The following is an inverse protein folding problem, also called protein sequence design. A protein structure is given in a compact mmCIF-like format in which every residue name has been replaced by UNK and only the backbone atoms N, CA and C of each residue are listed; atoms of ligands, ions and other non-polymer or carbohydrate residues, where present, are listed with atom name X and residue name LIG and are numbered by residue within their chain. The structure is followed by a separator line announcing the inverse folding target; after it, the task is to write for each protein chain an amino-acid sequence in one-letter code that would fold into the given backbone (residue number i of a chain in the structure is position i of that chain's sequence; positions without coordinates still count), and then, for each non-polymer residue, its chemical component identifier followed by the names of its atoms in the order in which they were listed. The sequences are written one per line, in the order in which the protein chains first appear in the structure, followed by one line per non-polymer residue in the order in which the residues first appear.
data_IF_811728900579
#
_entry.id   IF_811728900579
#
_cell.length_a   1.000
_cell.length_b   1.000
_cell.length_c   1.000
_cell.angle_alpha   90.00
_cell.angle_beta   90.00
_cell.angle_gamma   90.00
#
_symmetry.space_group_name_H-M   'P 1'
#
loop_
_entity.id
_entity.type
_entity.pdbx_description
1 polymer ?
2 non-polymer ?
3 non-polymer ?
4 water ?
#
# COMPACT_ATOMS: atom_id res chain seq x y z
N UNK A 1 -9.61 2.48 12.15
CA UNK A 1 -8.92 3.23 11.08
C UNK A 1 -7.80 2.38 10.51
N UNK A 2 -7.59 2.48 9.20
CA UNK A 2 -6.60 1.65 8.53
C UNK A 2 -5.64 2.51 7.75
N UNK A 3 -4.36 2.15 7.76
CA UNK A 3 -3.36 2.88 6.99
C UNK A 3 -2.34 1.93 6.40
N UNK A 4 -1.94 2.21 5.17
CA UNK A 4 -0.77 1.61 4.56
C UNK A 4 0.26 2.72 4.42
N UNK A 5 1.42 2.50 5.01
CA UNK A 5 2.49 3.48 4.97
C UNK A 5 3.61 2.91 4.13
N UNK A 6 4.11 3.71 3.19
CA UNK A 6 5.24 3.28 2.38
C UNK A 6 6.36 4.32 2.40
N UNK A 7 7.59 3.85 2.57
CA UNK A 7 8.78 4.70 2.55
C UNK A 7 9.13 5.05 1.11
N UNK A 8 9.32 6.34 0.83
CA UNK A 8 9.56 6.79 -0.54
C UNK A 8 10.75 7.75 -0.67
N UNK A 9 11.34 7.77 -1.85
CA UNK A 9 12.33 8.81 -2.17
C UNK A 9 11.62 10.02 -2.76
N UNK A 10 10.39 9.83 -3.21
CA UNK A 10 9.59 10.93 -3.75
C UNK A 10 8.24 10.48 -4.28
N UNK A 11 7.35 11.44 -4.50
CA UNK A 11 6.00 11.17 -5.00
C UNK A 11 5.39 12.41 -5.61
N UNK A 12 4.76 12.25 -6.77
CA UNK A 12 4.04 13.34 -7.43
C UNK A 12 2.59 12.92 -7.56
N UNK A 13 1.68 13.71 -6.98
CA UNK A 13 0.26 13.38 -6.98
C UNK A 13 -0.53 14.32 -7.91
N UNK A 14 -1.29 13.72 -8.81
CA UNK A 14 -2.17 14.50 -9.67
C UNK A 14 -3.62 14.04 -9.49
N UNK A 15 -4.55 14.95 -9.78
CA UNK A 15 -5.97 14.70 -9.52
C UNK A 15 -6.78 14.96 -10.78
N UNK A 16 -7.86 14.19 -10.96
CA UNK A 16 -8.77 14.44 -12.07
C UNK A 16 -9.56 15.72 -11.86
N UNK A 17 -9.52 16.59 -12.86
CA UNK A 17 -10.25 17.86 -12.86
C UNK A 17 -11.77 17.69 -12.76
N UNK A 18 -12.45 18.66 -12.17
CA UNK A 18 -13.92 18.64 -12.12
C UNK A 18 -14.52 19.04 -13.46
N UNK A 19 -13.89 20.01 -14.11
CA UNK A 19 -14.33 20.60 -15.36
C UNK A 19 -13.59 19.98 -16.54
N UNK A 20 -14.21 18.95 -17.16
CA UNK A 20 -13.55 18.17 -18.21
C UNK A 20 -14.28 18.26 -19.55
N UNK A 21 -13.55 18.67 -20.58
CA UNK A 21 -14.07 18.63 -21.94
C UNK A 21 -13.38 17.56 -22.76
N UNK A 22 -13.90 17.32 -23.96
CA UNK A 22 -13.27 16.49 -24.99
C UNK A 22 -11.89 17.04 -25.36
N UNK A 23 -10.96 16.15 -25.70
CA UNK A 23 -9.66 16.55 -26.24
C UNK A 23 -8.89 17.48 -25.29
N UNK A 24 -8.85 17.11 -24.02
CA UNK A 24 -8.20 17.92 -22.99
C UNK A 24 -7.35 17.09 -22.04
N UNK A 25 -6.37 17.73 -21.43
CA UNK A 25 -5.62 17.19 -20.29
C UNK A 25 -6.57 17.13 -19.09
N UNK A 26 -6.65 15.96 -18.46
CA UNK A 26 -7.65 15.76 -17.40
C UNK A 26 -7.10 15.72 -15.99
N UNK A 27 -5.81 15.38 -15.86
CA UNK A 27 -5.19 15.32 -14.54
C UNK A 27 -4.29 16.53 -14.31
N UNK A 28 -4.27 17.03 -13.07
CA UNK A 28 -3.41 18.16 -12.71
C UNK A 28 -2.61 17.86 -11.45
N UNK A 29 -1.32 18.15 -11.49
CA UNK A 29 -0.42 17.94 -10.34
C UNK A 29 -0.79 18.91 -9.22
N UNK A 30 -1.04 18.38 -8.03
CA UNK A 30 -1.38 19.22 -6.87
C UNK A 30 -0.41 19.10 -5.68
N UNK A 31 0.32 17.99 -5.63
CA UNK A 31 1.21 17.71 -4.50
C UNK A 31 2.45 16.96 -4.94
N UNK A 32 3.56 17.29 -4.31
CA UNK A 32 4.84 16.66 -4.57
C UNK A 32 5.62 16.59 -3.26
N UNK A 33 6.24 15.43 -3.00
CA UNK A 33 7.18 15.30 -1.88
C UNK A 33 8.48 14.67 -2.35
N UNK A 34 9.55 14.92 -1.61
CA UNK A 34 10.79 14.17 -1.80
C UNK A 34 10.80 13.01 -0.80
N UNK A 35 11.91 12.76 -0.11
CA UNK A 35 11.99 11.65 0.83
C UNK A 35 10.93 11.74 1.91
N UNK A 36 10.37 10.59 2.27
CA UNK A 36 9.41 10.55 3.37
C UNK A 36 8.48 9.36 3.27
N UNK A 37 7.23 9.58 3.67
CA UNK A 37 6.22 8.52 3.73
C UNK A 37 5.00 8.90 2.91
N UNK A 38 4.45 7.93 2.19
CA UNK A 38 3.09 8.08 1.67
C UNK A 38 2.19 7.26 2.57
N UNK A 39 1.08 7.85 3.02
CA UNK A 39 0.14 7.20 3.93
C UNK A 39 -1.24 7.14 3.28
N UNK A 40 -1.65 5.94 2.92
CA UNK A 40 -2.98 5.71 2.37
C UNK A 40 -3.90 5.45 3.54
N UNK A 41 -4.88 6.33 3.74
CA UNK A 41 -5.66 6.36 4.97
C UNK A 41 -7.14 6.09 4.75
N UNK A 42 -7.66 5.11 5.50
CA UNK A 42 -9.06 4.70 5.39
C UNK A 42 -9.79 4.92 6.70
N UNK A 43 -10.90 5.66 6.66
CA UNK A 43 -11.68 5.95 7.87
C UNK A 43 -12.87 4.98 7.98
N UNK A 44 -12.93 4.27 9.10
CA UNK A 44 -13.93 3.23 9.38
C UNK A 44 -15.17 3.90 9.93
N UNK A 45 -16.33 3.33 9.63
CA UNK A 45 -17.62 3.90 10.05
C UNK A 45 -17.71 4.19 11.55
N UNK A 46 -17.00 3.40 12.35
CA UNK A 46 -17.03 3.50 13.80
C UNK A 46 -15.80 4.16 14.42
N UNK A 47 -14.95 4.76 13.59
CA UNK A 47 -13.74 5.43 14.10
C UNK A 47 -14.06 6.62 14.99
N UNK A 48 -13.21 6.82 15.99
CA UNK A 48 -13.27 7.94 16.89
C UNK A 48 -11.96 8.71 16.77
N UNK A 49 -11.89 9.86 17.42
CA UNK A 49 -10.68 10.67 17.43
C UNK A 49 -9.50 9.90 17.98
N UNK A 50 -9.74 9.01 18.93
CA UNK A 50 -8.66 8.18 19.50
C UNK A 50 -8.02 7.28 18.45
N UNK A 51 -8.80 6.77 17.51
CA UNK A 51 -8.25 5.99 16.40
C UNK A 51 -7.30 6.85 15.57
N UNK A 52 -7.74 8.07 15.26
CA UNK A 52 -6.95 9.01 14.47
C UNK A 52 -5.65 9.37 15.18
N UNK A 53 -5.76 9.69 16.47
CA UNK A 53 -4.58 10.05 17.26
C UNK A 53 -3.54 8.92 17.31
N UNK A 54 -3.99 7.67 17.43
CA UNK A 54 -3.08 6.53 17.35
C UNK A 54 -2.34 6.49 16.03
N UNK A 55 -3.07 6.59 14.91
CA UNK A 55 -2.46 6.56 13.58
C UNK A 55 -1.44 7.67 13.39
N UNK A 56 -1.82 8.88 13.78
CA UNK A 56 -0.93 10.03 13.63
C UNK A 56 0.38 9.82 14.42
N UNK A 57 0.24 9.44 15.68
CA UNK A 57 1.39 9.18 16.57
C UNK A 57 2.30 8.10 16.00
N UNK A 58 1.71 7.01 15.51
CA UNK A 58 2.46 5.92 14.88
C UNK A 58 3.20 6.33 13.62
N UNK A 59 2.50 6.97 12.69
CA UNK A 59 3.10 7.45 11.44
C UNK A 59 4.30 8.35 11.71
N UNK A 60 4.16 9.23 12.68
CA UNK A 60 5.22 10.20 12.96
C UNK A 60 6.40 9.60 13.73
N UNK A 61 6.16 8.47 14.38
CA UNK A 61 7.15 7.82 15.23
C UNK A 61 7.86 6.60 14.66
N UNK A 62 7.29 5.99 13.63
CA UNK A 62 7.88 4.77 13.06
C UNK A 62 9.31 5.01 12.59
N UNK A 63 10.24 4.17 13.06
CA UNK A 63 11.65 4.40 12.77
C UNK A 63 12.04 3.56 11.54
N UNK A 64 11.92 4.19 10.38
CA UNK A 64 12.00 3.46 9.12
C UNK A 64 13.26 3.76 8.28
N UNK A 65 14.12 4.64 8.78
CA UNK A 65 15.38 4.97 8.12
C UNK A 65 16.59 4.66 8.96
N UNK A 66 17.64 4.18 8.30
CA UNK A 66 18.93 3.95 8.93
C UNK A 66 19.66 5.26 9.20
N UNK A 67 20.57 5.25 10.16
CA UNK A 67 21.43 6.40 10.41
C UNK A 67 22.75 6.28 9.65
N UNK A 68 23.85 6.12 10.38
CA UNK A 68 25.16 5.91 9.78
C UNK A 68 25.48 4.43 9.72
N UNK A 69 25.34 3.76 10.87
CA UNK A 69 25.50 2.31 10.94
C UNK A 69 24.22 1.64 11.44
N UNK A 70 23.53 2.31 12.36
CA UNK A 70 22.34 1.77 13.04
C UNK A 70 21.17 1.54 12.10
N UNK A 71 20.55 0.37 12.22
CA UNK A 71 19.39 0.00 11.42
C UNK A 71 18.07 0.44 12.09
N UNK A 72 17.09 0.84 11.27
CA UNK A 72 15.78 1.30 11.76
C UNK A 72 15.92 2.26 12.91
N UNK A 73 16.51 3.42 12.64
CA UNK A 73 16.96 4.33 13.69
C UNK A 73 16.19 5.65 13.77
N UNK A 74 15.80 6.18 12.62
CA UNK A 74 15.26 7.52 12.50
C UNK A 74 13.82 7.48 12.01
N UNK A 75 12.99 8.34 12.60
CA UNK A 75 11.63 8.54 12.10
C UNK A 75 11.57 9.72 11.13
N UNK A 76 10.40 9.95 10.54
CA UNK A 76 10.24 10.96 9.50
C UNK A 76 10.57 12.39 10.00
N UNK A 77 10.23 12.67 11.26
CA UNK A 77 10.48 13.98 11.88
C UNK A 77 11.97 14.20 12.12
N UNK A 78 12.66 13.16 12.57
CA UNK A 78 14.12 13.18 12.83
C UNK A 78 14.94 13.67 11.63
N UNK A 79 14.47 13.32 10.43
CA UNK A 79 15.18 13.63 9.21
C UNK A 79 14.59 14.84 8.48
N UNK A 80 13.57 15.46 9.09
CA UNK A 80 12.80 16.54 8.47
C UNK A 80 12.28 16.14 7.10
N UNK A 81 11.79 14.91 7.02
CA UNK A 81 11.22 14.37 5.80
C UNK A 81 9.73 14.71 5.70
N UNK A 82 9.12 14.36 4.57
CA UNK A 82 7.74 14.76 4.28
C UNK A 82 6.75 13.60 4.39
N UNK A 83 5.47 13.92 4.47
CA UNK A 83 4.40 12.93 4.43
C UNK A 83 3.34 13.32 3.41
N UNK A 84 2.94 12.37 2.59
CA UNK A 84 1.84 12.57 1.66
C UNK A 84 0.70 11.70 2.12
N UNK A 85 -0.39 12.34 2.52
CA UNK A 85 -1.54 11.65 3.07
C UNK A 85 -2.63 11.57 2.00
N UNK A 86 -3.04 10.35 1.69
CA UNK A 86 -3.98 10.11 0.61
C UNK A 86 -5.19 9.35 1.16
N UNK A 87 -6.38 9.90 0.99
CA UNK A 87 -7.60 9.23 1.42
C UNK A 87 -7.87 8.01 0.54
N UNK A 88 -8.23 6.91 1.17
CA UNK A 88 -8.32 5.62 0.50
C UNK A 88 -9.41 4.74 1.14
N UNK A 89 -10.61 4.76 0.59
CA UNK A 89 -11.69 3.94 1.17
C UNK A 89 -11.57 2.46 0.81
N UNK A 90 -10.70 2.15 -0.16
CA UNK A 90 -10.52 0.77 -0.64
C UNK A 90 -9.87 -0.16 0.39
N UNK A 91 -9.22 0.41 1.41
CA UNK A 91 -8.69 -0.40 2.52
C UNK A 91 -9.80 -1.13 3.29
N UNK A 92 -11.05 -0.73 3.07
CA UNK A 92 -12.20 -1.43 3.63
C UNK A 92 -12.86 -2.35 2.63
N UNK A 93 -12.21 -2.56 1.49
CA UNK A 93 -12.68 -3.54 0.52
C UNK A 93 -12.71 -4.90 1.18
N UNK A 94 -13.91 -5.37 1.49
CA UNK A 94 -14.11 -6.73 1.99
C UNK A 94 -13.95 -7.69 0.81
N UNK A 95 -12.95 -8.57 0.91
CA UNK A 95 -12.61 -9.50 -0.16
C UNK A 95 -12.98 -10.95 0.16
N UNK A 96 -13.71 -11.15 1.26
CA UNK A 96 -14.12 -12.48 1.71
C UNK A 96 -15.34 -13.04 0.96
N UNK A 97 -16.13 -12.17 0.35
CA UNK A 97 -17.44 -12.54 -0.20
C UNK A 97 -17.38 -13.13 -1.61
N UNK A 98 -16.20 -13.11 -2.23
CA UNK A 98 -16.04 -13.48 -3.63
C UNK A 98 -15.10 -12.48 -4.28
N UNK A 99 -15.29 -12.23 -5.58
CA UNK A 99 -14.35 -11.42 -6.38
C UNK A 99 -14.67 -9.92 -6.46
N UNK A 100 -15.89 -9.54 -6.06
CA UNK A 100 -16.25 -8.12 -6.08
C UNK A 100 -16.09 -7.52 -4.69
N UNK A 101 -15.13 -6.60 -4.54
CA UNK A 101 -14.93 -5.99 -3.23
C UNK A 101 -16.13 -5.11 -2.85
N UNK A 102 -16.54 -5.18 -1.59
CA UNK A 102 -17.55 -4.25 -1.08
C UNK A 102 -16.94 -3.44 0.07
N UNK A 103 -17.38 -2.20 0.16
CA UNK A 103 -16.71 -1.23 1.01
C UNK A 103 -17.64 -0.65 2.08
N UNK A 104 -18.58 -1.47 2.56
CA UNK A 104 -19.61 -1.00 3.48
C UNK A 104 -19.11 -0.54 4.83
N UNK A 105 -17.94 -1.02 5.24
CA UNK A 105 -17.34 -0.60 6.51
C UNK A 105 -16.74 0.81 6.48
N UNK A 106 -16.46 1.31 5.27
CA UNK A 106 -15.92 2.66 5.13
C UNK A 106 -16.90 3.68 5.66
N UNK A 107 -16.38 4.66 6.39
CA UNK A 107 -17.22 5.75 6.87
C UNK A 107 -17.82 6.51 5.70
N UNK A 108 -19.11 6.81 5.84
CA UNK A 108 -19.85 7.64 4.91
C UNK A 108 -19.09 8.93 4.52
N UNK A 109 -19.08 9.28 3.22
CA UNK A 109 -18.20 10.32 2.64
C UNK A 109 -18.22 11.74 3.26
N UNK A 110 -19.39 12.26 3.62
CA UNK A 110 -19.45 13.62 4.20
C UNK A 110 -18.75 13.71 5.55
N UNK A 111 -19.03 12.75 6.44
CA UNK A 111 -18.35 12.69 7.73
C UNK A 111 -16.88 12.27 7.60
N UNK A 112 -16.59 11.41 6.63
CA UNK A 112 -15.21 10.99 6.37
C UNK A 112 -14.34 12.16 5.92
N UNK A 113 -14.90 13.03 5.07
CA UNK A 113 -14.19 14.24 4.61
C UNK A 113 -13.80 15.15 5.77
N UNK A 114 -14.77 15.43 6.64
CA UNK A 114 -14.55 16.27 7.83
C UNK A 114 -13.47 15.64 8.72
N UNK A 115 -13.59 14.34 8.95
CA UNK A 115 -12.62 13.55 9.70
C UNK A 115 -11.24 13.65 9.07
N UNK A 116 -11.16 13.40 7.75
CA UNK A 116 -9.92 13.50 7.00
C UNK A 116 -9.24 14.86 7.17
N UNK A 117 -10.02 15.93 7.03
CA UNK A 117 -9.50 17.28 7.20
C UNK A 117 -8.99 17.54 8.61
N UNK A 118 -9.68 17.00 9.62
CA UNK A 118 -9.23 17.12 11.01
C UNK A 118 -7.89 16.40 11.19
N UNK A 119 -7.76 15.24 10.55
CA UNK A 119 -6.52 14.46 10.61
C UNK A 119 -5.34 15.19 10.00
N UNK A 120 -5.54 15.79 8.83
CA UNK A 120 -4.49 16.56 8.15
C UNK A 120 -4.02 17.70 9.06
N UNK A 121 -4.99 18.43 9.62
CA UNK A 121 -4.70 19.55 10.53
C UNK A 121 -3.90 19.10 11.75
N UNK A 122 -4.26 17.92 12.28
CA UNK A 122 -3.56 17.34 13.42
C UNK A 122 -2.14 16.86 13.07
N UNK A 123 -1.97 16.27 11.87
CA UNK A 123 -0.62 15.95 11.37
C UNK A 123 0.24 17.22 11.35
N UNK A 124 -0.33 18.33 10.87
CA UNK A 124 0.38 19.59 10.76
C UNK A 124 0.74 20.18 12.13
N UNK A 125 -0.17 20.04 13.10
CA UNK A 125 0.08 20.51 14.47
C UNK A 125 1.15 19.67 15.17
N UNK A 126 1.07 18.36 15.03
CA UNK A 126 2.00 17.45 15.70
C UNK A 126 3.38 17.48 15.07
N UNK A 127 3.46 17.79 13.78
CA UNK A 127 4.74 17.87 13.10
C UNK A 127 5.00 19.29 12.60
N UNK A 128 4.95 19.48 11.29
CA UNK A 128 5.32 20.74 10.66
C UNK A 128 4.39 20.93 9.47
N UNK A 129 3.69 22.06 9.40
CA UNK A 129 2.69 22.24 8.34
C UNK A 129 3.28 22.26 6.92
N UNK A 130 4.56 22.63 6.80
CA UNK A 130 5.25 22.64 5.51
C UNK A 130 5.62 21.23 5.01
N UNK A 131 5.54 20.25 5.90
CA UNK A 131 5.98 18.89 5.59
C UNK A 131 4.83 17.92 5.30
N UNK A 132 3.60 18.40 5.42
CA UNK A 132 2.40 17.57 5.21
C UNK A 132 1.73 17.95 3.90
N UNK A 133 1.66 17.01 2.97
CA UNK A 133 1.03 17.21 1.65
C UNK A 133 -0.15 16.26 1.55
N UNK A 134 -1.15 16.63 0.75
CA UNK A 134 -2.37 15.84 0.65
C UNK A 134 -2.84 15.65 -0.78
N UNK A 135 -3.79 14.73 -0.97
CA UNK A 135 -4.44 14.57 -2.26
C UNK A 135 -5.72 15.38 -2.32
N UNK A 136 -6.68 14.91 -3.09
CA UNK A 136 -7.99 15.54 -3.10
C UNK A 136 -9.05 14.51 -2.80
N UNK A 137 -9.62 14.60 -1.61
CA UNK A 137 -10.60 13.64 -1.13
C UNK A 137 -11.76 13.54 -2.13
N UNK A 138 -12.11 12.32 -2.50
CA UNK A 138 -13.27 12.11 -3.35
C UNK A 138 -13.01 12.14 -4.84
N UNK A 139 -11.75 12.38 -5.23
CA UNK A 139 -11.38 12.45 -6.64
C UNK A 139 -10.45 11.33 -7.08
N UNK A 140 -10.58 10.90 -8.34
CA UNK A 140 -9.61 10.01 -8.95
C UNK A 140 -8.24 10.67 -8.92
N UNK A 141 -7.23 9.90 -8.52
CA UNK A 141 -5.86 10.41 -8.45
C UNK A 141 -4.85 9.48 -9.10
N UNK A 142 -3.77 10.09 -9.57
CA UNK A 142 -2.64 9.38 -10.11
C UNK A 142 -1.47 9.74 -9.20
N UNK A 143 -0.72 8.74 -8.73
CA UNK A 143 0.47 9.03 -7.90
C UNK A 143 1.72 8.33 -8.43
N UNK A 144 2.67 9.13 -8.92
CA UNK A 144 3.96 8.61 -9.36
C UNK A 144 4.88 8.58 -8.15
N UNK A 145 5.30 7.38 -7.76
CA UNK A 145 6.03 7.17 -6.51
C UNK A 145 7.34 6.41 -6.78
N UNK A 146 8.39 6.77 -6.03
CA UNK A 146 9.61 5.98 -5.97
C UNK A 146 9.67 5.30 -4.60
N UNK A 147 9.32 4.02 -4.56
CA UNK A 147 9.36 3.22 -3.35
C UNK A 147 10.80 2.88 -2.97
N UNK A 148 11.11 3.10 -1.70
CA UNK A 148 12.47 3.03 -1.20
C UNK A 148 12.60 1.81 -0.27
N UNK A 149 13.04 0.68 -0.81
CA UNK A 149 13.24 -0.54 0.00
C UNK A 149 12.75 -1.83 -0.67
N UNK A 150 11.43 -1.95 -0.88
CA UNK A 150 10.39 -1.07 -0.36
C UNK A 150 10.21 -1.30 1.13
N UNK A 151 9.54 -0.37 1.79
CA UNK A 151 9.14 -0.56 3.17
C UNK A 151 7.64 -0.26 3.24
N UNK A 152 6.86 -1.29 3.53
CA UNK A 152 5.40 -1.17 3.63
C UNK A 152 4.94 -1.60 5.01
N UNK A 153 4.20 -0.71 5.68
CA UNK A 153 3.67 -0.96 7.02
C UNK A 153 2.14 -0.85 6.99
N UNK A 154 1.47 -1.78 7.64
CA UNK A 154 0.01 -1.71 7.74
C UNK A 154 -0.41 -1.62 9.19
N UNK A 155 -1.32 -0.69 9.49
CA UNK A 155 -1.88 -0.56 10.82
C UNK A 155 -3.40 -0.50 10.75
N UNK A 156 -4.07 -1.35 11.52
CA UNK A 156 -5.52 -1.25 11.73
C UNK A 156 -5.72 -1.00 13.22
N UNK A 157 -6.28 0.16 13.58
CA UNK A 157 -6.45 0.53 14.98
C UNK A 157 -7.43 -0.38 15.71
N UNK A 158 -8.23 -1.13 14.96
CA UNK A 158 -9.19 -2.05 15.56
C UNK A 158 -8.54 -3.33 16.01
N UNK A 159 -7.30 -3.56 15.57
CA UNK A 159 -6.46 -4.66 16.05
C UNK A 159 -5.78 -4.29 17.37
N UNK A 160 -5.91 -3.01 17.73
CA UNK A 160 -5.25 -2.45 18.91
C UNK A 160 -6.28 -2.33 20.04
N UNK A 161 -5.83 -2.56 21.26
CA UNK A 161 -6.71 -2.42 22.42
C UNK A 161 -6.78 -0.96 22.89
N UNK A 162 -7.43 -0.13 22.08
CA UNK A 162 -7.57 1.29 22.39
C UNK A 162 -8.79 1.53 23.28
N UNK A 163 -8.66 2.51 24.17
CA UNK A 163 -9.74 2.90 25.04
C UNK A 163 -10.63 3.92 24.34
N UNK B 1 -1.02 -15.01 6.31
CA UNK B 1 -0.27 -14.33 5.22
C UNK B 1 -0.87 -12.96 4.99
N UNK B 2 -0.02 -11.99 4.68
CA UNK B 2 -0.46 -10.60 4.47
C UNK B 2 -0.04 -10.11 3.10
N UNK B 3 -0.94 -9.39 2.46
CA UNK B 3 -0.64 -8.76 1.17
C UNK B 3 -1.18 -7.33 1.10
N UNK B 4 -0.40 -6.46 0.50
CA UNK B 4 -0.88 -5.14 0.07
C UNK B 4 -0.87 -5.17 -1.45
N UNK B 5 -2.04 -4.98 -2.04
CA UNK B 5 -2.23 -4.97 -3.49
C UNK B 5 -2.49 -3.54 -3.93
N UNK B 6 -1.68 -3.04 -4.86
CA UNK B 6 -1.92 -1.74 -5.44
C UNK B 6 -2.11 -1.80 -6.95
N UNK B 7 -3.14 -1.10 -7.42
CA UNK B 7 -3.45 -1.03 -8.84
C UNK B 7 -2.52 0.00 -9.50
N UNK B 8 -1.83 -0.41 -10.55
CA UNK B 8 -0.80 0.43 -11.17
C UNK B 8 -0.96 0.60 -12.68
N UNK B 9 -0.48 1.72 -13.21
CA UNK B 9 -0.35 1.91 -14.65
C UNK B 9 0.97 1.30 -15.12
N UNK B 10 1.90 1.15 -14.18
CA UNK B 10 3.22 0.58 -14.45
C UNK B 10 4.11 0.56 -13.22
N UNK B 11 5.17 -0.25 -13.29
CA UNK B 11 6.15 -0.34 -12.21
C UNK B 11 7.50 -0.79 -12.77
N UNK B 12 8.56 -0.17 -12.26
CA UNK B 12 9.92 -0.51 -12.68
C UNK B 12 10.71 -0.81 -11.41
N UNK B 13 11.17 -2.05 -11.31
CA UNK B 13 11.90 -2.47 -10.12
C UNK B 13 13.38 -2.59 -10.44
N UNK B 14 14.19 -1.93 -9.62
CA UNK B 14 15.64 -1.97 -9.78
C UNK B 14 16.32 -2.38 -8.47
N UNK B 15 17.53 -2.92 -8.60
CA UNK B 15 18.33 -3.34 -7.45
C UNK B 15 19.76 -2.82 -7.61
N UNK B 16 20.54 -2.89 -6.53
CA UNK B 16 21.90 -2.37 -6.56
C UNK B 16 22.86 -3.26 -7.36
N UNK B 17 23.79 -2.61 -8.05
CA UNK B 17 24.89 -3.23 -8.80
C UNK B 17 24.67 -4.69 -9.24
N UNK B 27 21.96 1.71 -9.77
CA UNK B 27 20.82 0.79 -9.79
C UNK B 27 20.63 0.16 -11.16
N UNK B 28 20.07 -1.04 -11.17
CA UNK B 28 19.87 -1.80 -12.39
C UNK B 28 18.45 -2.38 -12.42
N UNK B 29 17.73 -2.11 -13.51
CA UNK B 29 16.36 -2.58 -13.69
C UNK B 29 16.34 -4.09 -13.89
N UNK B 30 15.54 -4.79 -13.09
CA UNK B 30 15.41 -6.24 -13.25
C UNK B 30 13.99 -6.71 -13.63
N UNK B 31 12.99 -5.90 -13.28
CA UNK B 31 11.60 -6.23 -13.61
C UNK B 31 10.86 -4.97 -13.98
N UNK B 32 10.01 -5.06 -14.99
CA UNK B 32 9.07 -3.97 -15.30
C UNK B 32 7.73 -4.49 -15.79
N UNK B 33 6.67 -3.80 -15.38
CA UNK B 33 5.33 -4.11 -15.87
C UNK B 33 4.65 -2.83 -16.30
N UNK B 34 3.64 -2.98 -17.15
CA UNK B 34 2.74 -1.90 -17.51
C UNK B 34 1.51 -2.00 -16.58
N UNK B 35 0.31 -1.89 -17.13
CA UNK B 35 -0.89 -1.94 -16.28
C UNK B 35 -1.00 -3.26 -15.54
N UNK B 36 -1.47 -3.19 -14.31
CA UNK B 36 -1.73 -4.39 -13.52
C UNK B 36 -1.64 -4.12 -12.03
N UNK B 37 -1.02 -5.04 -11.30
CA UNK B 37 -0.95 -4.96 -9.84
C UNK B 37 0.47 -5.12 -9.36
N UNK B 38 0.80 -4.39 -8.30
CA UNK B 38 1.97 -4.68 -7.51
C UNK B 38 1.46 -5.29 -6.20
N UNK B 39 2.05 -6.41 -5.81
CA UNK B 39 1.60 -7.15 -4.64
C UNK B 39 2.75 -7.31 -3.67
N UNK B 40 2.65 -6.60 -2.55
CA UNK B 40 3.68 -6.67 -1.50
C UNK B 40 3.27 -7.79 -0.56
N UNK B 41 4.09 -8.84 -0.50
CA UNK B 41 3.67 -10.08 0.13
C UNK B 41 4.51 -10.44 1.35
N UNK B 42 3.83 -10.61 2.48
CA UNK B 42 4.49 -10.99 3.74
C UNK B 42 4.08 -12.39 4.20
N UNK B 43 5.06 -13.23 4.47
CA UNK B 43 4.82 -14.61 4.91
C UNK B 43 4.97 -14.76 6.43
N UNK B 44 3.90 -15.19 7.08
CA UNK B 44 3.84 -15.40 8.53
C UNK B 44 4.55 -16.68 8.88
N UNK B 45 5.18 -16.72 10.06
CA UNK B 45 5.86 -17.92 10.54
C UNK B 45 4.99 -19.19 10.54
N UNK B 46 3.68 -19.01 10.71
CA UNK B 46 2.74 -20.13 10.77
C UNK B 46 1.87 -20.32 9.52
N UNK B 47 2.24 -19.66 8.42
CA UNK B 47 1.47 -19.78 7.18
C UNK B 47 1.48 -21.18 6.60
N UNK B 48 0.36 -21.57 5.99
CA UNK B 48 0.23 -22.85 5.32
C UNK B 48 0.08 -22.61 3.82
N UNK B 49 0.16 -23.68 3.02
CA UNK B 49 -0.11 -23.55 1.59
C UNK B 49 -1.48 -22.98 1.32
N UNK B 50 -2.45 -23.31 2.16
CA UNK B 50 -3.82 -22.81 1.99
C UNK B 50 -3.89 -21.29 2.14
N UNK B 51 -3.10 -20.73 3.06
CA UNK B 51 -2.97 -19.27 3.18
C UNK B 51 -2.48 -18.66 1.87
N UNK B 52 -1.42 -19.26 1.30
CA UNK B 52 -0.85 -18.83 0.03
C UNK B 52 -1.86 -18.89 -1.12
N UNK B 53 -2.55 -20.03 -1.23
CA UNK B 53 -3.56 -20.22 -2.27
C UNK B 53 -4.66 -19.16 -2.25
N UNK B 54 -5.10 -18.78 -1.05
CA UNK B 54 -6.09 -17.72 -0.88
C UNK B 54 -5.58 -16.38 -1.42
N UNK B 55 -4.35 -16.01 -1.04
CA UNK B 55 -3.76 -14.76 -1.48
C UNK B 55 -3.58 -14.74 -3.00
N UNK B 56 -3.06 -15.85 -3.55
CA UNK B 56 -2.86 -15.93 -5.00
C UNK B 56 -4.18 -15.79 -5.74
N UNK B 57 -5.20 -16.53 -5.28
CA UNK B 57 -6.56 -16.42 -5.82
C UNK B 57 -7.07 -14.99 -5.82
N UNK B 58 -6.94 -14.30 -4.70
CA UNK B 58 -7.40 -12.91 -4.58
C UNK B 58 -6.66 -11.95 -5.50
N UNK B 59 -5.33 -12.05 -5.54
CA UNK B 59 -4.54 -11.19 -6.44
C UNK B 59 -4.98 -11.35 -7.89
N UNK B 60 -5.26 -12.59 -8.28
CA UNK B 60 -5.57 -12.91 -9.67
C UNK B 60 -7.03 -12.68 -10.07
N UNK B 61 -7.92 -12.72 -9.09
CA UNK B 61 -9.36 -12.69 -9.37
C UNK B 61 -10.15 -11.53 -8.81
N UNK B 62 -9.56 -10.75 -7.90
CA UNK B 62 -10.27 -9.59 -7.38
C UNK B 62 -10.54 -8.59 -8.51
N UNK B 63 -11.78 -8.12 -8.58
CA UNK B 63 -12.18 -7.27 -9.70
C UNK B 63 -11.91 -5.80 -9.36
N UNK B 64 -10.70 -5.36 -9.64
CA UNK B 64 -10.23 -4.03 -9.24
C UNK B 64 -10.29 -3.02 -10.39
N UNK B 65 -10.81 -3.45 -11.54
CA UNK B 65 -11.08 -2.57 -12.68
C UNK B 65 -12.54 -2.61 -13.05
N UNK B 66 -12.95 -1.69 -13.92
CA UNK B 66 -14.35 -1.55 -14.30
C UNK B 66 -14.61 -2.15 -15.68
N UNK B 67 -15.88 -2.48 -15.92
CA UNK B 67 -16.37 -2.69 -17.27
C UNK B 67 -16.94 -1.36 -17.73
N UNK B 68 -17.38 -1.27 -18.98
CA UNK B 68 -17.92 0.02 -19.45
C UNK B 68 -19.14 0.45 -18.63
N UNK B 69 -19.91 -0.53 -18.15
CA UNK B 69 -21.19 -0.26 -17.49
C UNK B 69 -21.25 -0.62 -16.01
N UNK B 70 -20.22 -1.31 -15.51
CA UNK B 70 -20.19 -1.77 -14.13
C UNK B 70 -18.85 -1.44 -13.47
N UNK B 71 -18.91 -0.97 -12.23
CA UNK B 71 -17.69 -0.77 -11.42
C UNK B 71 -17.27 -2.10 -10.79
N UNK B 72 -15.97 -2.26 -10.54
CA UNK B 72 -15.41 -3.45 -9.88
C UNK B 72 -15.89 -4.72 -10.53
N UNK B 73 -15.64 -4.84 -11.82
CA UNK B 73 -16.20 -5.90 -12.67
C UNK B 73 -15.14 -6.76 -13.37
N UNK B 74 -13.91 -6.26 -13.45
CA UNK B 74 -12.85 -6.94 -14.21
C UNK B 74 -11.59 -7.15 -13.36
N UNK B 75 -11.01 -8.35 -13.48
CA UNK B 75 -9.78 -8.65 -12.76
C UNK B 75 -8.54 -8.56 -13.66
N UNK B 76 -7.37 -8.78 -13.07
CA UNK B 76 -6.10 -8.63 -13.79
C UNK B 76 -5.99 -9.60 -14.97
N UNK B 77 -6.52 -10.80 -14.82
CA UNK B 77 -6.47 -11.80 -15.88
C UNK B 77 -7.42 -11.44 -17.02
N UNK B 78 -8.60 -10.91 -16.66
CA UNK B 78 -9.60 -10.46 -17.65
C UNK B 78 -9.01 -9.49 -18.66
N UNK B 79 -8.19 -8.57 -18.18
CA UNK B 79 -7.64 -7.50 -19.01
C UNK B 79 -6.28 -7.85 -19.57
N UNK B 80 -5.82 -9.07 -19.28
CA UNK B 80 -4.49 -9.53 -19.69
C UNK B 80 -3.36 -8.64 -19.19
N UNK B 81 -3.55 -8.15 -17.96
CA UNK B 81 -2.59 -7.26 -17.33
C UNK B 81 -1.51 -8.07 -16.58
N UNK B 82 -0.55 -7.37 -15.99
CA UNK B 82 0.58 -8.03 -15.36
C UNK B 82 0.56 -7.90 -13.84
N UNK B 83 1.36 -8.72 -13.17
CA UNK B 83 1.57 -8.60 -11.74
C UNK B 83 3.06 -8.56 -11.40
N UNK B 84 3.40 -7.67 -10.47
CA UNK B 84 4.74 -7.62 -9.93
C UNK B 84 4.64 -8.02 -8.46
N UNK B 85 5.24 -9.17 -8.12
CA UNK B 85 5.17 -9.70 -6.76
C UNK B 85 6.45 -9.35 -6.03
N UNK B 86 6.32 -8.71 -4.88
CA UNK B 86 7.48 -8.23 -4.15
C UNK B 86 7.43 -8.78 -2.74
N UNK B 87 8.43 -9.57 -2.37
CA UNK B 87 8.51 -10.09 -1.01
C UNK B 87 8.76 -8.95 -0.02
N UNK B 88 7.94 -8.89 1.02
CA UNK B 88 7.93 -7.76 1.94
C UNK B 88 7.66 -8.23 3.37
N UNK B 89 8.73 -8.47 4.12
CA UNK B 89 8.56 -8.95 5.49
C UNK B 89 8.15 -7.86 6.48
N UNK B 90 8.23 -6.60 6.05
CA UNK B 90 7.85 -5.46 6.88
C UNK B 90 6.34 -5.44 7.22
N UNK B 91 5.53 -6.17 6.45
CA UNK B 91 4.11 -6.34 6.79
C UNK B 91 3.93 -7.04 8.14
N UNK B 92 5.00 -7.66 8.62
CA UNK B 92 5.06 -8.18 9.98
C UNK B 92 6.04 -7.35 10.79
N UNK B 93 5.69 -6.08 10.98
CA UNK B 93 6.60 -5.11 11.60
C UNK B 93 6.55 -5.04 13.12
N UNK B 94 5.53 -5.64 13.73
CA UNK B 94 5.30 -5.56 15.17
C UNK B 94 5.15 -4.12 15.70
N UNK B 95 4.50 -3.27 14.91
CA UNK B 95 4.28 -1.87 15.27
C UNK B 95 3.35 -1.70 16.49
N UNK B 96 2.71 -2.80 16.91
CA UNK B 96 1.86 -2.81 18.10
C UNK B 96 2.70 -2.71 19.37
N UNK B 97 3.97 -3.14 19.27
CA UNK B 97 4.85 -3.34 20.42
C UNK B 97 6.10 -2.45 20.43
N UNK B 98 6.31 -1.68 19.38
CA UNK B 98 7.47 -0.80 19.29
C UNK B 98 7.33 0.15 18.11
N UNK B 99 8.24 1.11 18.01
CA UNK B 99 8.30 2.03 16.86
C UNK B 99 9.40 1.64 15.88
N UNK B 100 10.32 0.80 16.35
CA UNK B 100 11.26 0.12 15.48
C UNK B 100 10.66 -1.22 15.09
N UNK B 101 10.51 -1.47 13.76
CA UNK B 101 10.01 -2.75 13.26
C UNK B 101 10.84 -3.95 13.73
N UNK B 102 10.14 -4.93 14.32
CA UNK B 102 10.75 -6.20 14.73
C UNK B 102 9.98 -7.31 14.03
N UNK B 103 10.69 -8.12 13.26
CA UNK B 103 10.07 -9.07 12.34
C UNK B 103 9.95 -10.49 12.90
N UNK B 104 9.56 -10.60 14.17
CA UNK B 104 9.50 -11.91 14.83
C UNK B 104 8.33 -12.76 14.42
N UNK B 105 7.25 -12.14 13.96
CA UNK B 105 6.10 -12.90 13.42
C UNK B 105 6.34 -13.41 12.00
N UNK B 106 7.31 -12.82 11.31
CA UNK B 106 7.65 -13.21 9.93
C UNK B 106 8.34 -14.58 9.90
N UNK B 107 8.01 -15.38 8.89
CA UNK B 107 8.65 -16.67 8.68
C UNK B 107 10.15 -16.48 8.48
N UNK B 108 10.94 -17.35 9.11
CA UNK B 108 12.39 -17.36 8.96
C UNK B 108 12.74 -17.28 7.47
N UNK B 109 13.63 -16.34 7.09
CA UNK B 109 13.89 -16.01 5.69
C UNK B 109 14.29 -17.17 4.77
N UNK B 110 15.11 -18.09 5.27
CA UNK B 110 15.60 -19.20 4.44
C UNK B 110 14.48 -20.17 4.08
N UNK B 111 13.65 -20.46 5.07
CA UNK B 111 12.46 -21.27 4.88
C UNK B 111 11.42 -20.50 4.06
N UNK B 112 11.31 -19.20 4.31
CA UNK B 112 10.40 -18.33 3.55
C UNK B 112 10.74 -18.28 2.06
N UNK B 113 12.03 -18.30 1.74
CA UNK B 113 12.47 -18.28 0.35
C UNK B 113 11.93 -19.48 -0.45
N UNK B 114 12.00 -20.66 0.14
CA UNK B 114 11.51 -21.88 -0.51
C UNK B 114 10.00 -21.83 -0.69
N UNK B 115 9.32 -21.35 0.36
CA UNK B 115 7.86 -21.11 0.31
C UNK B 115 7.50 -20.10 -0.78
N UNK B 116 8.25 -19.00 -0.85
CA UNK B 116 8.04 -17.97 -1.87
C UNK B 116 8.22 -18.52 -3.30
N UNK B 117 9.21 -19.40 -3.47
CA UNK B 117 9.41 -20.07 -4.76
C UNK B 117 8.15 -20.83 -5.21
N UNK B 118 7.51 -21.51 -4.26
CA UNK B 118 6.27 -22.23 -4.52
C UNK B 118 5.14 -21.28 -4.90
N UNK B 119 5.05 -20.17 -4.18
CA UNK B 119 4.03 -19.14 -4.44
C UNK B 119 4.15 -18.59 -5.87
N UNK B 120 5.37 -18.24 -6.27
CA UNK B 120 5.60 -17.66 -7.60
C UNK B 120 5.23 -18.67 -8.68
N UNK B 121 5.62 -19.94 -8.50
CA UNK B 121 5.26 -21.02 -9.42
C UNK B 121 3.73 -21.14 -9.57
N UNK B 122 3.00 -20.98 -8.46
CA UNK B 122 1.54 -21.12 -8.46
C UNK B 122 0.87 -19.92 -9.15
N UNK B 123 1.40 -18.72 -8.95
CA UNK B 123 0.97 -17.53 -9.71
C UNK B 123 1.09 -17.80 -11.22
N UNK B 124 2.23 -18.37 -11.61
CA UNK B 124 2.49 -18.66 -13.03
C UNK B 124 1.60 -19.76 -13.56
N UNK B 125 1.26 -20.72 -12.71
CA UNK B 125 0.37 -21.81 -13.08
C UNK B 125 -1.08 -21.33 -13.24
N UNK B 126 -1.56 -20.53 -12.29
CA UNK B 126 -2.93 -20.03 -12.33
C UNK B 126 -3.15 -19.01 -13.43
N UNK B 127 -2.11 -18.26 -13.78
CA UNK B 127 -2.26 -17.26 -14.81
C UNK B 127 -1.39 -17.68 -16.00
N UNK B 128 -0.33 -16.93 -16.29
CA UNK B 128 0.71 -17.44 -17.19
C UNK B 128 2.09 -16.86 -16.88
N UNK B 129 3.12 -17.61 -17.27
CA UNK B 129 4.52 -17.28 -16.96
C UNK B 129 4.89 -15.85 -17.32
N UNK B 130 4.46 -15.43 -18.51
CA UNK B 130 4.77 -14.14 -19.10
C UNK B 130 4.23 -12.93 -18.32
N UNK B 131 3.14 -13.13 -17.58
CA UNK B 131 2.46 -12.02 -16.92
C UNK B 131 2.88 -11.80 -15.46
N UNK B 132 3.75 -12.66 -14.93
CA UNK B 132 4.21 -12.57 -13.54
C UNK B 132 5.67 -12.16 -13.51
N UNK B 133 5.94 -11.03 -12.86
CA UNK B 133 7.31 -10.56 -12.63
C UNK B 133 7.51 -10.49 -11.12
N UNK B 134 8.76 -10.61 -10.69
CA UNK B 134 9.05 -10.54 -9.25
C UNK B 134 10.26 -9.67 -8.95
N UNK B 135 10.43 -9.34 -7.66
CA UNK B 135 11.60 -8.59 -7.22
C UNK B 135 12.82 -9.48 -6.98
N UNK B 136 13.70 -9.03 -6.09
CA UNK B 136 14.88 -9.80 -5.72
C UNK B 136 14.86 -10.06 -4.22
N UNK B 137 14.42 -11.26 -3.85
CA UNK B 137 14.25 -11.67 -2.44
C UNK B 137 15.51 -11.37 -1.63
N UNK B 138 15.33 -10.71 -0.50
CA UNK B 138 16.42 -10.45 0.43
C UNK B 138 17.34 -9.31 0.04
N UNK B 139 16.98 -8.56 -1.00
CA UNK B 139 17.79 -7.44 -1.48
C UNK B 139 17.04 -6.11 -1.42
N UNK B 140 17.79 -5.02 -1.27
CA UNK B 140 17.25 -3.69 -1.42
C UNK B 140 16.68 -3.49 -2.83
N UNK B 141 15.49 -2.90 -2.91
CA UNK B 141 14.84 -2.63 -4.19
C UNK B 141 14.36 -1.18 -4.27
N UNK B 142 14.48 -0.60 -5.46
CA UNK B 142 13.91 0.70 -5.76
C UNK B 142 12.77 0.44 -6.73
N UNK B 143 11.56 0.87 -6.39
CA UNK B 143 10.40 0.58 -7.27
C UNK B 143 9.68 1.87 -7.68
N UNK B 144 9.82 2.22 -8.96
CA UNK B 144 9.12 3.37 -9.52
C UNK B 144 7.75 2.89 -9.97
N UNK B 145 6.71 3.45 -9.37
CA UNK B 145 5.33 2.99 -9.58
C UNK B 145 4.42 4.16 -9.95
N UNK B 146 3.50 3.92 -10.89
CA UNK B 146 2.38 4.84 -11.10
C UNK B 146 1.13 4.20 -10.51
N UNK B 147 0.71 4.69 -9.34
CA UNK B 147 -0.51 4.24 -8.69
C UNK B 147 -1.73 4.84 -9.38
N UNK B 148 -2.68 3.96 -9.70
CA UNK B 148 -3.82 4.29 -10.53
C UNK B 148 -5.09 4.28 -9.68
N UNK B 149 -5.56 5.46 -9.27
CA UNK B 149 -6.75 5.57 -8.40
C UNK B 149 -6.57 6.52 -7.23
N UNK B 150 -5.68 6.18 -6.29
CA UNK B 150 -5.05 4.86 -6.19
C UNK B 150 -6.09 3.85 -5.73
N UNK B 151 -5.77 2.56 -5.86
CA UNK B 151 -6.61 1.50 -5.35
C UNK B 151 -5.67 0.59 -4.57
N UNK B 152 -5.89 0.53 -3.26
CA UNK B 152 -5.03 -0.26 -2.36
C UNK B 152 -5.91 -1.24 -1.60
N UNK B 153 -5.54 -2.52 -1.67
CA UNK B 153 -6.29 -3.59 -1.03
C UNK B 153 -5.36 -4.26 -0.02
N UNK B 154 -5.90 -4.54 1.16
CA UNK B 154 -5.14 -5.29 2.15
C UNK B 154 -5.86 -6.58 2.52
N UNK B 155 -5.11 -7.68 2.56
CA UNK B 155 -5.66 -8.97 2.98
C UNK B 155 -4.74 -9.62 3.99
N UNK B 156 -5.31 -10.04 5.13
CA UNK B 156 -4.60 -10.88 6.10
C UNK B 156 -5.41 -12.17 6.23
N UNK B 157 -4.81 -13.30 5.85
CA UNK B 157 -5.53 -14.57 5.80
C UNK B 157 -5.88 -15.09 7.20
N UNK B 158 -5.22 -14.54 8.22
CA UNK B 158 -5.49 -14.88 9.61
C UNK B 158 -6.71 -14.14 10.13
N UNK B 159 -7.24 -13.23 9.32
CA UNK B 159 -8.42 -12.43 9.69
C UNK B 159 -9.73 -12.89 9.05
N UNK B 160 -9.67 -13.78 8.07
CA UNK B 160 -10.85 -14.13 7.28
C UNK B 160 -11.93 -14.86 8.08
X LIG C 1 -12.44 4.88 -5.11
X LIG C 1 -13.69 4.74 -5.73
X LIG C 1 -13.75 4.57 -7.12
X LIG C 1 -14.97 4.43 -7.72
X LIG C 1 -12.58 4.54 -7.87
X LIG C 1 -11.34 4.69 -7.24
X LIG C 1 -11.27 4.86 -5.86
X LIG C 1 -9.89 5.00 -5.19
X LIG C 1 -9.61 6.32 -4.47
X LIG C 1 -9.87 7.46 -5.38
X LIG C 1 -10.45 6.44 -3.20
X LIG C 1 -10.44 5.57 -2.31
X LIG C 1 -11.21 7.52 -3.16
X LIG C 1 -12.12 7.80 -2.05
X LIG C 1 -11.45 8.70 -1.02
X LIG C 1 -10.66 9.72 -1.65
X LIG C 1 -13.26 8.69 -2.57
X LIG C 1 -14.43 7.89 -3.17
X LIG C 1 -15.09 7.16 -2.15
X LIG C 1 -13.69 9.47 -1.41
X LIG C 1 -12.67 9.36 -0.37
X LIG C 1 -13.31 8.63 0.77
X LIG C 1 -14.62 8.43 0.88
X LIG C 1 -14.87 7.77 2.00
X LIG C 1 -13.70 7.54 2.62
X LIG C 1 -12.70 8.09 1.83
X LIG C 1 -11.41 8.00 2.22
X LIG C 1 -11.10 7.38 3.36
X LIG C 1 -12.04 6.84 4.14
X LIG C 1 -13.35 6.91 3.80
X LIG C 1 -14.28 6.37 4.58
X LIG D 1 8.77 9.35 -10.43
X LIG D 1 9.02 9.65 -9.06
X LIG D 1 8.48 7.86 -10.59
X LIG D 1 7.42 7.66 -11.52
X LIG D 1 7.88 6.92 -12.67
X LIG D 1 7.13 5.59 -12.77
X LIG D 1 4.94 4.31 -15.39
X LIG D 1 5.71 3.31 -14.87
X LIG D 1 6.99 3.76 -14.14
X LIG D 1 7.20 5.10 -14.11
X LIG E 1 14.24 -4.98 4.59
X LIG E 1 15.49 -5.08 5.20
X LIG E 1 16.59 -4.44 4.61
X LIG E 1 17.81 -4.53 5.21
X LIG E 1 16.44 -3.72 3.43
X LIG E 1 15.19 -3.63 2.82
X LIG E 1 14.09 -4.27 3.39
X LIG E 1 12.70 -4.17 2.74
X LIG E 1 12.39 -5.26 1.70
X LIG E 1 13.50 -5.40 0.74
X LIG E 1 12.06 -6.60 2.41
X LIG E 1 11.17 -6.68 3.27
X LIG E 1 12.82 -7.62 2.01
X LIG E 1 12.71 -8.97 2.58
X LIG E 1 12.16 -9.95 1.55
X LIG E 1 12.70 -9.68 0.25
X LIG E 1 14.11 -9.53 2.89
X LIG E 1 14.46 -9.30 4.35
X LIG E 1 15.51 -10.19 4.73
X LIG E 1 14.05 -10.97 2.59
X LIG E 1 12.72 -11.28 2.08
X LIG E 1 11.94 -12.00 3.16
X LIG E 1 12.48 -12.63 4.20
X LIG E 1 11.54 -13.17 4.95
X LIG E 1 10.37 -12.90 4.39
X LIG E 1 10.61 -12.16 3.25
X LIG E 1 9.57 -11.75 2.50
X LIG E 1 8.31 -12.04 2.85
X LIG E 1 8.05 -12.75 3.95
X LIG E 1 9.06 -13.20 4.74
X LIG E 1 8.80 -13.91 5.84
#
# INVERSE_FOLDING_TARGET
MRVVIQRVKGAILSVRKENIGENEKELEIISEIKNGLICFLGIHKNDTWEDALYIIRKCLNLRLWNNDNKTWDKNVKDLNYELLIVSQFTLFGNTKKGNKPDFHLAKEPNEALIFYNKIIDEFKKQYNDDKIKIGKFGNYMNIDVTNDGPVTIYIDTHDINLNK
MRVVIQRVKGAILSVRKENIGENEKELEIISEIKNGLICFLGIHKNDTWEDALYIIRKCLNLRLWNNDNKTWDKNVKDLNYELLIVSQFTLFGNTKKGNKPDFHLAKEPNEALIFYNKIIDEFKKQYNDDKIKIGKFGNYMNIDVTNDGPVTIYIDTHDINLNK
D3Y CD1 CE1 CZ OH CE2 CD2 CG CB CA N C O N8 C3' C2' O2' C4' C5' O5' O4' C1' N9 C8 N7 C5 C4 N3 C2 N1 C6 N6
PGE C1 O1 C2 O2 C3 C4 O4 C6 C5 O3
D3Y CD1 CE1 CZ OH CE2 CD2 CG CB CA N C O N8 C3' C2' O2' C4' C5' O5' O4' C1' N9 C8 N7 C5 C4 N3 C2 N1 C6 N6
#
